data_IF_099573631597
#
_entry.id   IF_099573631597
#
_cell.length_a   1.000
_cell.length_b   1.000
_cell.length_c   1.000
_cell.angle_alpha   90.00
_cell.angle_beta   90.00
_cell.angle_gamma   90.00
#
_symmetry.space_group_name_H-M   'P 1'
#
loop_
_entity.id
_entity.type
_entity.pdbx_description
1 polymer ?
#
# COMPACT_ATOMS: atom_id res chain seq x y z
N UNK A 1 -38.64 3.42 -11.70
CA UNK A 1 -37.76 4.07 -10.82
C UNK A 1 -37.19 2.69 -9.79
N UNK A 2 -36.72 1.47 -10.55
CA UNK A 2 -36.77 0.21 -9.10
C UNK A 2 -35.18 -0.08 -9.51
N UNK A 3 -34.82 -0.17 -10.51
CA UNK A 3 -33.97 -1.23 -10.64
C UNK A 3 -32.23 -0.53 -10.32
N UNK A 4 -31.85 0.31 -10.19
CA UNK A 4 -30.61 0.93 -9.48
C UNK A 4 -30.14 0.44 -8.19
N UNK A 5 -31.01 -0.40 -7.37
CA UNK A 5 -30.75 -0.94 -5.85
C UNK A 5 -29.63 -2.05 -5.81
N UNK A 6 -29.73 -3.29 -7.05
CA UNK A 6 -29.06 -3.90 -7.03
C UNK A 6 -27.68 -4.12 -7.33
N UNK A 7 -27.07 -2.79 -8.15
CA UNK A 7 -26.11 -2.72 -8.28
C UNK A 7 -24.93 -2.01 -7.16
N UNK A 8 -25.95 -0.93 -6.20
CA UNK A 8 -25.11 -0.85 -5.17
C UNK A 8 -24.70 -1.63 -4.14
N UNK A 9 -25.52 -2.86 -4.34
CA UNK A 9 -25.50 -3.79 -3.11
C UNK A 9 -24.27 -4.59 -3.41
N UNK A 10 -24.11 -5.25 -4.48
CA UNK A 10 -23.35 -5.84 -5.16
C UNK A 10 -21.90 -5.32 -4.88
N UNK A 11 -21.52 -4.22 -5.34
CA UNK A 11 -20.69 -3.29 -4.68
C UNK A 11 -19.81 -3.43 -3.94
N UNK A 12 -21.23 -3.17 -2.65
CA UNK A 12 -20.50 -2.97 -1.45
C UNK A 12 -20.22 -4.14 -0.80
N UNK A 13 -20.48 -5.49 -1.18
CA UNK A 13 -19.89 -6.48 -0.89
C UNK A 13 -18.61 -6.76 -1.29
N UNK A 14 -17.95 -6.21 -1.89
CA UNK A 14 -16.32 -6.28 -1.75
C UNK A 14 -15.80 -5.01 -1.35
N UNK A 15 -14.71 -6.90 -0.20
CA UNK A 15 -14.17 -6.11 0.99
C UNK A 15 -13.18 -5.35 1.05
N UNK A 16 -13.01 -5.26 -0.45
CA UNK A 16 -11.65 -3.90 -0.43
C UNK A 16 -12.21 -2.79 -0.88
N UNK A 17 -13.74 -2.69 -0.99
CA UNK A 17 -14.09 -1.38 -1.65
C UNK A 17 -13.90 -0.05 -0.10
N UNK A 18 -14.14 -0.44 0.99
CA UNK A 18 -13.68 0.78 1.76
C UNK A 18 -12.47 0.89 2.22
N UNK A 19 -11.54 0.27 1.42
CA UNK A 19 -9.82 0.71 1.21
C UNK A 19 -9.64 1.39 0.11
N UNK A 20 -10.80 1.02 -0.51
CA UNK A 20 -10.27 1.98 -2.10
C UNK A 20 -10.97 3.27 -1.71
N UNK A 21 -11.88 3.66 -1.47
CA UNK A 21 -12.55 4.60 -1.03
C UNK A 21 -11.69 5.46 -0.33
N UNK A 22 -10.76 4.87 0.79
CA UNK A 22 -10.09 5.61 1.92
C UNK A 22 -9.08 6.36 0.66
N UNK A 23 -8.76 5.04 0.27
CA UNK A 23 -7.44 5.19 -0.42
C UNK A 23 -7.39 6.31 -1.61
N UNK A 24 -8.09 6.39 -2.46
CA UNK A 24 -8.85 7.46 -3.43
C UNK A 24 -8.90 9.05 -2.48
N UNK A 25 -9.76 9.40 -1.73
CA UNK A 25 -10.35 10.45 -0.36
C UNK A 25 -8.55 10.79 -0.45
N UNK A 26 -7.96 10.26 0.15
CA UNK A 26 -6.64 10.26 0.65
C UNK A 26 -5.53 10.96 -0.54
N UNK A 27 -5.50 10.53 -1.56
CA UNK A 27 -5.29 10.94 -2.53
C UNK A 27 -5.38 12.02 -3.14
N UNK A 28 -7.15 12.45 -3.14
CA UNK A 28 -7.38 13.61 -3.52
C UNK A 28 -6.54 14.54 -2.70
N UNK A 29 -7.11 14.65 -1.04
CA UNK A 29 -6.57 15.27 -0.20
C UNK A 29 -5.16 15.74 -0.73
N UNK A 30 -4.27 14.77 -1.06
CA UNK A 30 -2.92 15.51 -1.26
C UNK A 30 -2.63 16.08 -2.75
N UNK A 31 -3.41 15.31 -3.65
CA UNK A 31 -3.21 15.89 -5.06
C UNK A 31 -3.64 17.45 -4.60
N UNK A 32 -4.98 18.19 -4.01
CA UNK A 32 -4.80 18.99 -3.64
C UNK A 32 -4.25 20.02 -2.81
N UNK A 33 -3.70 19.67 -1.99
CA UNK A 33 -2.77 20.51 -0.91
C UNK A 33 -1.30 20.73 -1.47
N UNK A 34 -1.33 19.71 -2.27
CA UNK A 34 0.13 19.65 -2.80
C UNK A 34 0.54 18.91 -4.29
N UNK A 35 -0.02 19.73 -5.20
CA UNK A 35 -0.13 19.50 -6.80
C UNK A 35 0.91 19.06 -7.37
N UNK A 36 2.12 20.03 -6.96
CA UNK A 36 3.35 20.22 -7.59
C UNK A 36 4.29 19.14 -7.07
N UNK A 37 4.10 18.56 -6.10
CA UNK A 37 4.96 17.57 -5.24
C UNK A 37 4.30 15.99 -6.35
N UNK A 38 2.38 15.68 -5.97
CA UNK A 38 2.07 14.35 -6.32
C UNK A 38 1.96 14.25 -7.70
N UNK A 39 1.68 15.29 -8.81
CA UNK A 39 1.75 15.70 -10.46
C UNK A 39 3.24 15.40 -10.94
N UNK A 40 4.49 15.70 -10.16
CA UNK A 40 5.52 15.78 -10.54
C UNK A 40 6.52 14.47 -11.14
N UNK A 41 7.01 13.53 -11.89
CA UNK A 41 7.90 12.99 -12.21
C UNK A 41 8.53 12.39 -11.09
N UNK A 42 9.11 13.50 -10.66
CA UNK A 42 10.59 13.21 -9.35
C UNK A 42 10.08 12.59 -8.25
N UNK A 43 9.09 12.36 -7.79
CA UNK A 43 8.49 11.75 -6.77
C UNK A 43 8.44 10.46 -6.88
N UNK A 44 7.90 9.78 -8.40
CA UNK A 44 7.14 8.90 -9.03
C UNK A 44 9.09 7.96 -8.61
N UNK A 45 9.84 8.90 -9.67
CA UNK A 45 11.33 8.45 -9.54
C UNK A 45 11.78 8.21 -8.72
N UNK A 46 11.99 8.83 -7.23
CA UNK A 46 12.16 8.54 -6.42
C UNK A 46 11.64 6.98 -5.57
N UNK A 47 10.45 7.51 -5.40
CA UNK A 47 9.59 6.32 -4.95
C UNK A 47 9.61 5.11 -5.55
N UNK A 48 10.25 4.95 -7.03
CA UNK A 48 10.89 3.57 -7.44
C UNK A 48 11.57 3.15 -7.57
N UNK A 49 12.98 4.02 -6.84
CA UNK A 49 14.10 3.67 -6.34
C UNK A 49 13.81 3.12 -5.20
N UNK A 50 12.96 3.23 -4.57
CA UNK A 50 13.53 3.60 -2.61
C UNK A 50 12.63 2.18 -2.15
N UNK A 51 11.29 1.93 -2.87
CA UNK A 51 10.07 1.04 -2.27
C UNK A 51 10.43 -0.11 -3.56
N UNK A 52 10.84 -0.48 -4.70
CA UNK A 52 11.03 -1.80 -5.04
C UNK A 52 11.72 -2.82 -4.34
N UNK A 53 13.07 -2.39 -3.49
CA UNK A 53 13.81 -3.46 -3.13
C UNK A 53 13.44 -4.49 -2.23
N UNK A 54 13.21 -3.04 -1.44
CA UNK A 54 11.65 -4.31 0.20
C UNK A 54 10.81 -4.54 -0.30
N UNK A 55 10.10 -4.38 -1.03
CA UNK A 55 9.31 -5.61 -1.67
C UNK A 55 9.58 -6.19 -2.22
N UNK A 56 10.66 -6.81 -2.83
CA UNK A 56 11.32 -8.28 -3.45
C UNK A 56 11.34 -8.79 -2.06
N UNK A 57 12.33 -8.50 -1.01
CA UNK A 57 12.22 -8.92 0.02
C UNK A 57 11.34 -9.70 0.75
N UNK A 58 10.10 -8.45 0.73
CA UNK A 58 8.88 -8.75 1.29
C UNK A 58 8.13 -9.69 0.30
N UNK A 59 8.30 -10.07 -0.66
CA UNK A 59 7.93 -11.53 -1.62
C UNK A 59 8.26 -12.70 -1.24
N UNK A 60 9.72 -12.43 -1.00
CA UNK A 60 10.64 -13.62 -0.87
C UNK A 60 10.13 -14.13 0.91
N UNK A 61 10.22 -13.15 2.04
CA UNK A 61 9.62 -13.22 3.43
C UNK A 61 8.13 -14.21 3.54
N UNK A 62 7.40 -13.68 2.00
CA UNK A 62 6.44 -14.26 2.76
C UNK A 62 5.70 -16.05 2.52
N UNK A 63 6.62 -16.51 1.86
CA UNK A 63 7.03 -17.91 1.82
C UNK A 63 7.61 -18.66 3.44
N UNK A 64 8.42 -17.60 3.52
CA UNK A 64 9.39 -17.88 5.47
C UNK A 64 8.19 -17.91 6.27
N UNK A 65 7.60 -16.69 6.53
CA UNK A 65 6.35 -16.32 7.27
C UNK A 65 5.61 -17.34 7.40
N UNK A 66 4.83 -17.56 6.00
CA UNK A 66 3.67 -18.85 5.66
C UNK A 66 4.28 -20.24 6.22
N UNK A 67 5.46 -20.55 6.35
CA UNK A 67 6.43 -21.44 6.62
C UNK A 67 6.24 -21.42 8.12
N UNK A 68 6.08 -20.64 8.72
CA UNK A 68 6.28 -20.51 10.22
C UNK A 68 7.98 -20.64 10.42
N UNK A 69 8.99 -20.43 10.01
CA UNK A 69 10.15 -20.61 9.90
C UNK A 69 10.75 -19.11 10.31
N UNK A 70 10.38 -18.18 10.49
CA UNK A 70 10.93 -17.07 10.80
C UNK A 70 11.66 -16.68 12.02
N UNK A 71 12.41 -16.58 12.33
CA UNK A 71 13.18 -15.90 13.47
C UNK A 71 13.05 -14.88 13.75
N UNK A 72 12.86 -14.68 15.22
CA UNK A 72 12.53 -13.50 15.44
C UNK A 72 13.89 -12.34 15.55
N UNK A 73 14.93 -12.91 14.70
CA UNK A 73 16.27 -11.99 14.54
C UNK A 73 16.18 -11.36 13.19
N UNK A 74 15.23 -11.30 12.40
CA UNK A 74 14.77 -10.82 10.95
C UNK A 74 13.79 -9.85 11.18
N UNK A 75 13.04 -10.03 12.11
CA UNK A 75 12.02 -9.14 12.15
C UNK A 75 12.59 -7.35 13.25
N UNK A 76 13.86 -7.86 13.89
CA UNK A 76 14.18 -6.98 14.76
C UNK A 76 15.43 -6.37 14.04
N UNK A 77 16.21 -6.86 13.19
CA UNK A 77 17.33 -6.54 12.19
C UNK A 77 16.54 -5.34 11.57
N UNK A 78 15.57 -5.79 10.47
CA UNK A 78 14.64 -4.82 9.55
C UNK A 78 14.25 -3.72 10.40
N UNK A 79 13.57 -4.01 11.51
CA UNK A 79 13.03 -3.10 12.49
C UNK A 79 14.87 -2.25 12.65
N UNK A 80 15.63 -2.70 13.58
CA UNK A 80 16.55 -1.71 13.43
C UNK A 80 17.50 -1.00 12.70
N UNK A 81 17.25 -1.40 11.03
CA UNK A 81 17.89 -1.05 9.98
C UNK A 81 16.91 0.11 9.66
N UNK A 82 15.58 0.23 9.59
CA UNK A 82 15.06 1.40 9.38
C UNK A 82 14.76 2.37 10.59
N UNK A 83 15.42 2.41 11.44
CA UNK A 83 15.54 3.26 12.68
C UNK A 83 17.06 4.02 12.04
N UNK A 84 18.12 3.34 11.86
CA UNK A 84 19.40 3.83 11.63
C UNK A 84 19.79 4.57 10.63
N UNK A 85 18.72 4.43 9.28
CA UNK A 85 18.92 4.59 8.36
C UNK A 85 17.27 5.54 7.46
#
# INVERSE_FOLDING_TARGET
MKRIKPIITGVAEIEGLPIIVVYLVLMGIFLLTAPRVFTGYRIYMSFLQTVPPPLILALGLTLVIAAGEIDLSFSAIIAFSGFVF
#
